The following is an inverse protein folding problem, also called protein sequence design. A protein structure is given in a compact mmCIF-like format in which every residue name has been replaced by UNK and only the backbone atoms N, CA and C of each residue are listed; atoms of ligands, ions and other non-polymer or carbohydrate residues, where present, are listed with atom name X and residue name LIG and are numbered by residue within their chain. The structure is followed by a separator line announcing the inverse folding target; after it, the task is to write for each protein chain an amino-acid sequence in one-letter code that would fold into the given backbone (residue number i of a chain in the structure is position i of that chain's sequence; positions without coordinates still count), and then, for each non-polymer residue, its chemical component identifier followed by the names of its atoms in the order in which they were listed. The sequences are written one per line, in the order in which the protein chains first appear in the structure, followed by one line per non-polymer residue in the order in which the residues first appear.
data_IF_000499355240
#
_entry.id   IF_000499355240
#
_cell.length_a   1.000
_cell.length_b   1.000
_cell.length_c   1.000
_cell.angle_alpha   90.00
_cell.angle_beta   90.00
_cell.angle_gamma   90.00
#
_symmetry.space_group_name_H-M   'P 1'
#
loop_
_entity.id
_entity.type
_entity.pdbx_description
1 polymer ?
#
# COMPACT_ATOMS: atom_id res chain seq x y z
N UNK A 1 14.89 -6.69 20.74
CA UNK A 1 13.81 -6.49 20.27
C UNK A 1 13.09 -4.74 19.67
N UNK A 2 13.02 -4.49 21.03
CA UNK A 2 12.34 -2.73 20.64
C UNK A 2 12.88 -2.34 19.71
N UNK A 3 14.33 -1.85 19.62
CA UNK A 3 14.73 -0.99 19.00
C UNK A 3 15.10 -1.68 17.56
N UNK A 4 15.04 -2.70 17.04
CA UNK A 4 15.61 -3.73 15.92
C UNK A 4 13.36 -3.56 15.46
N UNK A 5 12.12 -3.27 16.46
CA UNK A 5 11.16 -3.01 16.09
C UNK A 5 10.75 -1.49 15.70
N UNK A 6 11.32 -0.85 16.55
CA UNK A 6 11.36 0.99 15.99
C UNK A 6 12.10 0.77 14.32
N UNK A 7 13.88 0.42 14.55
CA UNK A 7 14.83 0.82 12.97
C UNK A 7 13.60 0.19 12.12
N UNK A 8 13.19 -1.22 12.23
CA UNK A 8 12.31 -1.33 10.99
C UNK A 8 11.52 -0.71 10.55
N UNK A 9 10.46 0.38 11.30
CA UNK A 9 9.10 1.21 11.32
C UNK A 9 9.51 2.18 10.93
N UNK A 10 10.72 3.00 10.46
CA UNK A 10 11.32 4.24 10.51
C UNK A 10 10.21 5.14 9.57
N UNK A 11 9.55 6.14 9.69
CA UNK A 11 8.63 6.45 8.85
C UNK A 11 9.70 8.19 8.41
N UNK A 12 9.70 8.33 7.18
CA UNK A 12 10.19 9.93 6.54
C UNK A 12 10.28 9.53 4.78
N UNK A 13 9.52 10.64 4.41
CA UNK A 13 8.63 11.29 3.23
C UNK A 13 10.69 10.48 2.66
N UNK A 14 10.41 9.84 1.03
CA UNK A 14 11.47 9.76 0.50
C UNK A 14 11.83 9.45 -0.98
N UNK A 15 12.35 9.88 -1.69
CA UNK A 15 11.94 9.78 -3.81
C UNK A 15 11.46 8.59 -3.63
N UNK A 16 12.43 7.45 -3.44
CA UNK A 16 12.03 6.04 -4.12
C UNK A 16 10.73 5.17 -3.79
N UNK A 17 9.51 4.78 -4.20
CA UNK A 17 8.31 4.23 -3.68
C UNK A 17 8.88 2.67 -3.74
N UNK A 18 9.87 2.07 -4.35
CA UNK A 18 9.91 0.63 -3.66
C UNK A 18 10.59 0.52 -2.49
N UNK A 19 11.18 1.68 -1.59
CA UNK A 19 12.55 1.93 -0.40
C UNK A 19 11.36 3.28 0.41
N UNK A 20 9.96 3.04 0.44
CA UNK A 20 9.05 4.09 1.05
C UNK A 20 8.43 3.20 1.95
N UNK A 21 8.39 3.49 3.20
CA UNK A 21 7.96 3.01 4.57
C UNK A 21 6.11 2.93 4.85
N UNK A 22 5.54 2.10 5.07
CA UNK A 22 4.19 1.86 5.34
C UNK A 22 3.16 3.31 5.59
N UNK A 23 3.79 3.91 6.10
CA UNK A 23 2.73 5.40 6.14
C UNK A 23 2.67 6.37 4.50
N UNK A 24 4.26 6.04 3.87
CA UNK A 24 4.57 7.04 3.21
C UNK A 24 3.97 6.84 1.52
N UNK A 25 4.14 5.49 1.54
CA UNK A 25 3.85 4.77 0.50
C UNK A 25 2.77 4.48 -0.60
N UNK A 26 1.50 4.83 0.37
CA UNK A 26 0.53 4.93 -0.71
C UNK A 26 0.48 6.91 -1.36
N UNK A 27 1.40 7.04 -1.17
CA UNK A 27 1.31 8.69 -1.46
C UNK A 27 2.16 8.69 -2.84
N UNK A 28 3.20 7.66 -2.56
CA UNK A 28 3.90 7.64 -4.59
C UNK A 28 2.68 6.97 -4.92
N UNK A 29 2.03 5.83 -4.67
CA UNK A 29 1.10 5.63 -5.75
C UNK A 29 -0.11 6.31 -6.32
N UNK A 30 -0.44 7.37 -5.01
CA UNK A 30 -1.62 8.33 -5.16
C UNK A 30 -0.84 9.36 -6.63
N UNK A 31 0.48 10.13 -6.17
CA UNK A 31 1.02 10.53 -7.50
C UNK A 31 1.09 10.36 -8.70
N UNK A 32 1.31 8.67 -8.88
CA UNK A 32 1.58 8.26 -10.24
C UNK A 32 0.32 8.13 -10.63
N UNK A 33 -0.92 7.78 -10.17
CA UNK A 33 -2.48 7.67 -10.45
C UNK A 33 -2.80 9.15 -11.02
N UNK A 34 -2.71 9.94 -10.52
CA UNK A 34 -3.13 11.61 -10.86
C UNK A 34 -2.42 11.70 -11.96
N UNK A 35 -1.42 11.70 -12.42
CA UNK A 35 0.03 11.74 -13.67
C UNK A 35 -1.01 10.94 -14.27
N UNK A 36 -0.94 9.88 -14.28
CA UNK A 36 -2.36 8.27 -15.40
C UNK A 36 -3.34 9.32 -16.09
N UNK A 37 -4.17 9.70 -14.94
CA UNK A 37 -5.54 10.19 -14.87
C UNK A 37 -5.24 11.60 -16.06
N UNK A 38 -4.49 12.51 -15.30
CA UNK A 38 -4.48 13.52 -16.18
C UNK A 38 -3.51 13.34 -18.03
N UNK A 39 -2.46 12.14 -17.64
CA UNK A 39 -2.25 12.27 -19.20
C UNK A 39 -3.48 11.51 -20.46
N UNK A 40 -4.05 10.75 -19.43
CA UNK A 40 -5.15 9.90 -20.19
C UNK A 40 -6.62 10.47 -20.33
N UNK A 41 -7.09 11.54 -19.77
CA UNK A 41 -7.68 12.69 -20.19
C UNK A 41 -7.23 13.66 -20.81
N UNK A 42 -5.98 13.82 -21.41
CA UNK A 42 -5.70 15.12 -22.43
C UNK A 42 -4.99 16.39 -21.44
N UNK A 43 -5.28 15.98 -20.76
CA UNK A 43 -4.84 17.00 -19.48
C UNK A 43 -3.62 17.35 -19.17
N UNK A 44 -2.34 16.25 -19.46
CA UNK A 44 -1.45 16.05 -19.31
C UNK A 44 -0.36 16.27 -20.56
N UNK A 45 0.38 16.80 -21.11
CA UNK A 45 0.99 15.74 -22.47
C UNK A 45 2.60 15.37 -21.58
N UNK A 46 2.24 14.17 -22.43
CA UNK A 46 4.03 13.01 -21.59
C UNK A 46 5.20 14.11 -21.59
N UNK A 47 5.46 15.28 -22.33
CA UNK A 47 6.26 16.13 -21.95
C UNK A 47 6.62 16.63 -20.86
N UNK A 48 5.21 17.12 -20.09
CA UNK A 48 5.09 17.74 -18.95
C UNK A 48 5.30 16.87 -17.82
N UNK A 49 5.49 15.57 -17.68
CA UNK A 49 5.47 14.58 -16.73
C UNK A 49 6.85 14.85 -15.62
N UNK A 50 7.71 15.46 -15.78
CA UNK A 50 8.83 15.81 -15.35
C UNK A 50 8.04 17.02 -14.16
N UNK A 51 8.00 17.75 -14.73
CA UNK A 51 7.63 19.15 -13.88
C UNK A 51 6.59 18.66 -13.11
N UNK A 52 5.47 18.24 -13.59
CA UNK A 52 4.36 17.66 -13.08
C UNK A 52 4.31 16.64 -11.28
N UNK A 53 5.59 15.82 -11.85
CA UNK A 53 5.95 14.71 -10.86
C UNK A 53 6.71 15.86 -9.71
N UNK A 54 7.59 17.18 -9.99
CA UNK A 54 8.49 16.96 -9.40
C UNK A 54 7.59 17.81 -8.58
N UNK A 55 6.35 18.58 -8.78
CA UNK A 55 5.64 19.11 -8.08
C UNK A 55 4.59 18.78 -6.97
N UNK A 56 4.33 17.00 -7.63
CA UNK A 56 3.45 16.50 -6.93
C UNK A 56 4.25 16.37 -5.92
N UNK A 57 5.54 15.37 -6.05
CA UNK A 57 6.07 15.04 -4.63
C UNK A 57 6.85 15.92 -3.32
N UNK A 58 6.63 17.43 -4.08
CA UNK A 58 6.85 18.36 -3.74
C UNK A 58 5.28 19.17 -2.47
N UNK A 59 4.41 18.54 -3.25
CA UNK A 59 2.93 18.68 -2.36
C UNK A 59 2.60 17.96 -1.24
N UNK A 60 3.00 16.51 -2.13
CA UNK A 60 2.56 15.39 -0.86
C UNK A 60 3.45 14.67 0.02
N UNK A 61 4.72 15.00 -0.44
CA UNK A 61 6.15 14.54 0.33
C UNK A 61 6.72 15.81 0.95
N UNK A 62 6.58 16.52 0.42
CA UNK A 62 7.66 17.94 0.68
C UNK A 62 9.13 17.82 0.23
N UNK A 63 9.25 16.80 -0.34
CA UNK A 63 10.53 17.08 -1.41
C UNK A 63 10.60 17.68 -2.42
N UNK A 64 11.70 18.52 -2.71
CA UNK A 64 12.43 18.96 -4.18
C UNK A 64 13.21 17.79 -4.23
N UNK A 65 12.42 16.87 -5.45
CA UNK A 65 13.11 16.24 -6.62
C UNK A 65 14.41 16.65 -7.29
N UNK A 66 16.00 15.75 -7.17
CA UNK A 66 17.37 16.45 -7.83
C UNK A 66 17.27 15.84 -8.94
N UNK A 67 16.36 14.65 -9.75
CA UNK A 67 16.64 14.44 -10.54
C UNK A 67 15.16 13.51 -11.26
N UNK A 68 15.58 13.34 -12.56
CA UNK A 68 14.82 12.47 -13.27
C UNK A 68 14.44 11.36 -12.82
N UNK A 69 15.98 10.57 -12.69
CA UNK A 69 16.32 9.26 -12.03
C UNK A 69 15.82 8.99 -10.38
N UNK A 70 15.19 10.20 -9.76
CA UNK A 70 14.71 10.21 -8.81
C UNK A 70 13.30 10.56 -8.64
N UNK A 71 12.95 11.24 -10.05
CA UNK A 71 12.04 12.05 -10.26
C UNK A 71 11.19 10.71 -11.12
N UNK A 72 10.15 10.80 -12.43
CA UNK A 72 9.33 10.10 -12.58
C UNK A 72 10.01 9.08 -13.43
N UNK A 73 11.00 8.93 -13.78
CA UNK A 73 12.06 7.60 -14.06
C UNK A 73 12.46 6.36 -13.30
N UNK A 74 12.16 6.39 -12.47
CA UNK A 74 12.03 5.96 -10.98
C UNK A 74 11.92 4.38 -11.50
N UNK A 75 10.62 4.39 -12.30
CA UNK A 75 9.83 3.43 -12.27
C UNK A 75 9.83 2.85 -13.75
N UNK A 76 9.87 1.39 -13.62
CA UNK A 76 9.66 0.84 -15.14
C UNK A 76 8.20 1.11 -15.53
N UNK A 77 6.94 0.71 -15.20
CA UNK A 77 5.80 0.37 -15.33
C UNK A 77 5.48 1.53 -16.97
N UNK A 78 5.46 2.64 -16.72
CA UNK A 78 5.17 3.44 -18.12
C UNK A 78 5.94 3.26 -19.27
N UNK A 79 6.89 2.70 -19.14
CA UNK A 79 8.05 2.11 -20.63
C UNK A 79 7.25 0.85 -21.08
N UNK A 80 6.85 0.11 -19.91
CA UNK A 80 6.32 -1.03 -20.46
C UNK A 80 4.37 -1.04 -21.02
N UNK A 81 4.47 -0.03 -20.91
CA UNK A 81 3.02 0.09 -20.97
C UNK A 81 2.20 0.02 -20.04
N UNK A 82 2.30 -0.15 -18.26
CA UNK A 82 1.58 -0.86 -17.30
C UNK A 82 0.91 0.43 -16.95
N UNK A 83 0.18 1.37 -17.56
CA UNK A 83 -0.97 2.79 -17.55
C UNK A 83 -1.87 1.88 -16.75
N UNK A 84 -2.30 2.49 -15.37
CA UNK A 84 -3.49 2.21 -14.45
C UNK A 84 -3.24 1.03 -13.47
N UNK A 85 -1.87 0.48 -13.34
CA UNK A 85 -1.42 -0.36 -12.64
C UNK A 85 -1.29 -0.49 -11.40
N UNK A 86 -0.64 1.46 -11.21
CA UNK A 86 -0.21 1.77 -9.90
C UNK A 86 -0.86 1.47 -8.60
N UNK A 87 -2.63 1.81 -9.10
CA UNK A 87 -3.46 1.94 -7.83
C UNK A 87 -3.93 0.85 -7.52
N UNK A 88 -3.31 -0.55 -7.87
CA UNK A 88 -3.72 -1.97 -7.45
C UNK A 88 -2.39 -2.32 -6.38
N UNK A 89 -1.26 -1.22 -6.08
CA UNK A 89 -0.24 -1.51 -5.00
C UNK A 89 -0.94 -0.97 -3.89
N UNK A 90 -1.63 0.09 -3.61
CA UNK A 90 -2.90 0.91 -2.73
C UNK A 90 -4.20 -0.15 -2.56
N UNK A 91 -4.43 -0.56 -3.85
CA UNK A 91 -5.56 -1.45 -3.14
C UNK A 91 -5.52 -2.83 -3.08
N UNK A 92 -3.75 -3.37 -2.76
CA UNK A 92 -3.24 -4.29 -1.74
C UNK A 92 -3.56 -3.90 -0.55
N UNK A 93 -2.88 -3.01 -0.48
CA UNK A 93 -2.49 -2.26 1.19
C UNK A 93 -4.11 -2.15 1.81
N UNK A 94 -5.36 -1.94 1.42
CA UNK A 94 -6.36 -1.70 1.79
C UNK A 94 -6.37 -3.11 1.91
N UNK A 95 -6.65 -4.23 0.93
CA UNK A 95 -7.75 -5.80 1.30
C UNK A 95 -6.37 -6.24 2.20
N UNK A 96 -5.26 -6.46 2.31
CA UNK A 96 -4.47 -7.05 3.71
C UNK A 96 -4.66 -6.60 4.78
N UNK A 97 -5.41 -5.33 5.03
CA UNK A 97 -5.80 -4.91 6.60
C UNK A 97 -6.77 -5.47 6.52
N UNK A 98 -7.97 -5.11 5.73
CA UNK A 98 -9.08 -5.57 6.15
C UNK A 98 -9.37 -7.05 6.57
N UNK A 99 -8.55 -7.85 5.58
CA UNK A 99 -8.52 -9.43 5.68
C UNK A 99 -7.88 -9.83 6.94
N UNK A 100 -6.67 -9.33 7.02
CA UNK A 100 -5.92 -9.20 8.52
C UNK A 100 -6.62 -8.81 9.58
N UNK A 101 -7.32 -7.76 9.71
CA UNK A 101 -8.25 -7.54 11.05
C UNK A 101 -9.55 -8.43 11.19
N UNK A 102 -10.20 -9.00 10.09
CA UNK A 102 -10.88 -10.14 10.19
C UNK A 102 -10.25 -11.37 10.60
N UNK A 103 -9.66 -11.80 10.30
CA UNK A 103 -8.61 -12.91 10.17
C UNK A 103 -8.07 -13.08 12.10
N UNK A 104 -8.07 -11.48 12.54
CA UNK A 104 -7.56 -11.37 14.28
C UNK A 104 -9.18 -11.75 15.15
N UNK A 105 -9.97 -11.04 14.02
CA UNK A 105 -11.16 -11.09 14.85
C UNK A 105 -11.87 -12.87 15.13
N UNK A 106 -11.52 -13.52 13.77
CA UNK A 106 -12.29 -15.11 13.89
C UNK A 106 -11.20 -16.29 14.60
N UNK A 107 -9.87 -15.60 14.56
CA UNK A 107 -8.38 -16.55 14.96
C UNK A 107 -8.13 -15.89 16.53
N UNK A 108 -8.95 -15.86 17.36
CA UNK A 108 -8.49 -15.30 19.11
C UNK A 108 -7.05 -15.63 19.20
N UNK A 109 -5.96 -15.16 19.46
CA UNK A 109 -4.81 -15.50 19.95
C UNK A 109 -3.80 -15.38 18.21
N UNK A 110 -4.05 -15.28 17.60
CA UNK A 110 -3.46 -15.37 16.17
C UNK A 110 -2.15 -14.45 16.32
N UNK A 111 -1.99 -13.30 16.37
CA UNK A 111 -0.91 -12.54 17.05
C UNK A 111 0.20 -13.02 17.77
N UNK A 112 -0.48 -13.19 18.93
CA UNK A 112 0.02 -13.83 19.93
C UNK A 112 1.20 -15.44 19.33
N UNK A 113 1.11 -16.15 18.52
CA UNK A 113 0.84 -17.35 18.09
C UNK A 113 2.10 -16.86 17.08
N UNK A 114 2.40 -15.58 16.57
CA UNK A 114 3.93 -15.46 15.97
C UNK A 114 4.72 -15.27 16.79
N UNK A 115 5.17 -14.88 17.51
CA UNK A 115 6.14 -14.49 18.81
C UNK A 115 7.16 -16.17 19.21
N UNK A 116 5.76 -17.20 19.03
CA UNK A 116 5.99 -18.84 18.84
C UNK A 116 6.78 -19.58 17.68
N UNK A 117 6.25 -18.16 17.08
CA UNK A 117 7.00 -19.21 15.32
C UNK A 117 5.37 -19.64 14.28
N UNK A 118 4.28 -19.78 14.99
CA UNK A 118 3.34 -20.31 14.61
C UNK A 118 2.51 -19.82 13.69
N UNK A 119 3.33 -19.70 12.50
CA UNK A 119 2.31 -19.22 11.23
C UNK A 119 1.42 -19.97 10.56
N UNK A 120 1.20 -21.33 10.25
CA UNK A 120 0.35 -22.30 10.46
C UNK A 120 -1.34 -21.90 10.13
N UNK A 121 -1.86 -21.35 11.54
CA UNK A 121 -2.97 -21.30 11.55
C UNK A 121 -3.59 -19.95 10.37
N UNK A 122 -2.90 -19.04 10.05
CA UNK A 122 -3.16 -17.77 9.05
C UNK A 122 -3.25 -18.47 7.86
N UNK A 123 -1.77 -19.32 7.47
CA UNK A 123 -1.73 -20.16 6.20
C UNK A 123 -2.92 -20.95 5.74
N UNK A 124 -3.84 -21.60 6.88
CA UNK A 124 -4.35 -22.78 6.60
C UNK A 124 -5.93 -21.96 5.97
N UNK A 125 -5.90 -20.75 7.07
CA UNK A 125 -6.96 -20.26 6.50
C UNK A 125 -7.18 -19.26 5.63
N UNK A 126 -5.79 -18.61 5.35
CA UNK A 126 -5.80 -18.12 3.89
C UNK A 126 -6.05 -18.79 2.63
N UNK A 127 -5.37 -19.97 3.18
CA UNK A 127 -5.72 -21.00 1.36
C UNK A 127 -7.39 -21.63 1.47
N UNK A 128 -7.91 -21.13 2.81
CA UNK A 128 -9.34 -22.18 2.40
C UNK A 128 -10.18 -20.93 2.13
N UNK A 129 -9.93 -19.83 2.58
CA UNK A 129 -10.63 -18.34 2.23
C UNK A 129 -10.13 -17.56 1.41
N UNK A 130 -8.94 -17.40 0.51
CA UNK A 130 -8.60 -17.09 -0.35
C UNK A 130 -8.48 -17.97 -1.34
N UNK A 131 -6.56 -18.30 -1.19
CA UNK A 131 -6.08 -19.17 -2.27
C UNK A 131 -6.84 -20.19 -3.26
N UNK A 132 -7.37 -21.18 -2.44
CA UNK A 132 -8.43 -22.07 -3.37
C UNK A 132 -9.63 -21.51 -4.13
N UNK A 133 -10.30 -20.16 -4.11
CA UNK A 133 -10.59 -19.67 -5.19
C UNK A 133 -10.40 -18.97 -6.01
N UNK A 134 -9.04 -18.77 -6.73
CA UNK A 134 -7.73 -18.52 -7.89
C UNK A 134 -9.21 -17.34 -8.25
N UNK A 135 -9.43 -17.13 -9.63
CA UNK A 135 -10.48 -16.16 -10.18
C UNK A 135 -11.92 -16.42 -10.48
N UNK A 136 -12.14 -17.22 -9.66
CA UNK A 136 -13.71 -17.32 -9.13
C UNK A 136 -14.16 -16.44 -8.79
N UNK A 137 -13.81 -15.04 -8.20
CA UNK A 137 -14.50 -14.05 -7.90
C UNK A 137 -13.88 -12.89 -7.93
N UNK A 138 -14.75 -11.75 -8.33
CA UNK A 138 -13.84 -10.74 -8.40
C UNK A 138 -13.36 -10.14 -6.97
N UNK A 139 -12.09 -9.54 -6.88
CA UNK A 139 -11.56 -8.98 -5.76
C UNK A 139 -12.11 -8.39 -4.67
N UNK A 140 -13.35 -7.62 -4.83
CA UNK A 140 -14.62 -7.03 -4.49
C UNK A 140 -15.18 -8.12 -3.56
N UNK A 141 -15.82 -8.56 -4.44
CA UNK A 141 -16.76 -9.85 -3.71
C UNK A 141 -16.27 -10.96 -3.09
N UNK A 142 -14.75 -11.34 -3.55
CA UNK A 142 -14.00 -12.23 -2.46
C UNK A 142 -14.02 -11.19 -0.94
N UNK A 143 -13.57 -10.24 -1.22
CA UNK A 143 -13.53 -9.30 0.30
C UNK A 143 -14.81 -9.48 0.57
N UNK A 144 -16.01 -9.38 0.45
CA UNK A 144 -16.94 -9.14 1.06
C UNK A 144 -17.68 -10.60 1.06
N UNK A 145 -16.83 -11.41 0.47
CA UNK A 145 -17.67 -12.79 0.84
C UNK A 145 -16.62 -13.20 2.34
N UNK A 146 -15.70 -12.94 2.49
CA UNK A 146 -14.56 -13.16 3.81
C UNK A 146 -15.03 -12.42 4.71
N UNK A 147 -15.10 -10.87 4.42
CA UNK A 147 -14.64 -9.93 5.77
C UNK A 147 -16.21 -9.44 6.38
N UNK A 148 -17.15 -10.09 5.34
CA UNK A 148 -18.79 -10.03 5.29
C UNK A 148 -18.86 -8.39 5.06
N UNK A 149 -18.12 -7.49 4.68
CA UNK A 149 -18.26 -6.01 4.24
C UNK A 149 -17.49 -5.53 3.14
N UNK A 150 -18.10 -4.93 2.40
CA UNK A 150 -17.35 -4.32 0.89
C UNK A 150 -15.80 -3.40 1.92
N UNK A 151 -14.94 -3.44 0.82
CA UNK A 151 -13.70 -2.64 0.84
C UNK A 151 -13.64 -1.17 1.42
N UNK A 152 -12.68 -1.13 2.14
CA UNK A 152 -12.90 -0.12 2.79
C UNK A 152 -11.29 0.28 3.15
N UNK A 153 -11.28 1.74 3.45
CA UNK A 153 -9.74 2.25 3.92
C UNK A 153 -9.72 2.18 5.32
N UNK A 154 -10.75 2.21 6.36
CA UNK A 154 -10.65 2.29 7.98
C UNK A 154 -9.88 1.22 8.29
N UNK A 155 -9.63 -0.14 7.78
CA UNK A 155 -8.65 -1.06 8.66
C UNK A 155 -7.48 -1.09 8.42
N UNK A 156 -7.16 -0.38 7.33
CA UNK A 156 -5.65 0.15 7.01
C UNK A 156 -5.60 1.62 7.73
N UNK A 157 -6.28 2.42 7.83
CA UNK A 157 -6.33 3.83 8.72
C UNK A 157 -5.94 2.93 10.34
N UNK A 158 -6.78 2.16 10.64
CA UNK A 158 -6.95 1.79 12.34
C UNK A 158 -5.18 1.14 12.37
N UNK A 159 -4.91 0.21 11.53
CA UNK A 159 -3.66 -0.69 11.39
C UNK A 159 -2.30 0.76 11.67
N UNK A 160 -2.32 1.87 10.72
CA UNK A 160 -1.58 2.48 10.86
C UNK A 160 -1.48 3.69 11.76
N UNK A 161 -2.70 4.21 12.27
CA UNK A 161 -2.80 4.72 13.94
C UNK A 161 -2.31 3.94 14.79
N UNK A 162 -2.58 2.77 14.63
CA UNK A 162 -2.58 1.90 16.09
C UNK A 162 -1.11 1.52 16.16
N UNK A 163 -0.43 1.70 15.12
CA UNK A 163 0.73 1.13 14.77
C UNK A 163 1.76 1.93 15.19
N UNK A 164 1.79 3.40 13.99
CA UNK A 164 2.67 4.34 14.47
C UNK A 164 2.39 5.86 15.20
N UNK A 165 0.78 5.79 15.75
CA UNK A 165 0.75 7.03 16.86
C UNK A 165 2.02 6.30 18.34
N UNK A 166 1.50 4.88 18.61
CA UNK A 166 2.29 4.59 19.87
C UNK A 166 3.82 4.87 19.59
N UNK A 167 4.50 5.14 18.63
CA UNK A 167 6.08 4.61 18.03
C UNK A 167 6.35 5.85 17.85
N UNK A 168 5.50 6.98 17.62
CA UNK A 168 6.27 8.42 17.66
C UNK A 168 5.76 9.33 18.77
N UNK A 169 4.46 8.88 19.15
CA UNK A 169 4.07 9.58 20.17
C UNK A 169 3.42 10.79 20.20
N UNK A 170 2.46 10.35 19.12
CA UNK A 170 1.57 11.15 18.88
C UNK A 170 -0.29 10.92 18.53
#
# INVERSE_FOLDING_TARGET
ARAAFESANRVAPGFIRVEADEATYNMHVMIRFELERAMLTGDLEPAGVPEAWNAAYRDYLGLEVPDDRRGCLQDVHWSMGALGYFPTYTLGNLYCAQIFEHACEVMPGLVDGFADGEFSGLLDWLRSNIHVHGRRYSPAQLCERITGRPLSADPLMRYLEGKFRPLYGI
#
